data_IF_878344150897
#
_entry.id   IF_878344150897
#
_cell.length_a   1.000
_cell.length_b   1.000
_cell.length_c   1.000
_cell.angle_alpha   90.00
_cell.angle_beta   90.00
_cell.angle_gamma   90.00
#
_symmetry.space_group_name_H-M   'P 1'
#
loop_
_entity.id
_entity.type
_entity.pdbx_description
1 polymer ?
#
# COMPACT_ATOMS: atom_id res chain seq x y z
N UNK A 1 -47.01 31.93 40.71
CA UNK A 1 -47.00 30.61 39.36
C UNK A 1 -46.68 31.17 38.32
N UNK A 2 -45.98 32.64 38.33
CA UNK A 2 -45.60 33.34 37.33
C UNK A 2 -44.30 32.57 36.38
N UNK A 3 -43.14 32.26 37.13
CA UNK A 3 -42.13 32.32 37.19
C UNK A 3 -41.61 30.91 37.01
N UNK A 4 -42.43 29.90 36.72
CA UNK A 4 -41.93 28.12 36.22
C UNK A 4 -43.03 28.52 34.42
N UNK A 5 -43.46 29.44 34.06
CA UNK A 5 -43.63 29.06 32.58
C UNK A 5 -43.04 30.35 31.64
N UNK A 6 -42.41 31.24 32.21
CA UNK A 6 -41.22 32.09 31.57
C UNK A 6 -40.19 31.78 31.27
N UNK A 7 -39.65 30.39 32.51
CA UNK A 7 -38.12 30.00 32.51
C UNK A 7 -38.71 28.59 30.89
N UNK A 8 -39.99 28.33 31.13
CA UNK A 8 -40.18 26.72 30.05
C UNK A 8 -39.73 27.97 28.53
N UNK A 9 -40.27 29.21 28.62
CA UNK A 9 -40.13 29.87 27.27
C UNK A 9 -39.33 30.20 26.89
N UNK A 10 -38.08 30.34 27.83
CA UNK A 10 -36.99 30.95 27.54
C UNK A 10 -35.87 29.66 26.71
N UNK A 11 -36.33 28.76 27.62
CA UNK A 11 -35.54 27.62 27.07
C UNK A 11 -35.70 26.73 25.73
N UNK A 12 -37.18 26.88 25.41
CA UNK A 12 -37.78 26.60 23.81
C UNK A 12 -36.96 27.57 22.85
N UNK A 13 -36.62 28.78 23.12
CA UNK A 13 -36.20 29.83 21.62
C UNK A 13 -34.87 29.52 21.56
N UNK A 14 -33.97 29.36 22.63
CA UNK A 14 -32.34 28.15 22.68
C UNK A 14 -32.41 27.01 21.38
N UNK A 15 -33.42 26.83 21.01
CA UNK A 15 -33.10 25.36 20.38
C UNK A 15 -32.95 25.77 18.82
N UNK A 16 -34.04 26.61 18.52
CA UNK A 16 -34.05 27.65 16.95
C UNK A 16 -32.72 27.63 16.24
N UNK A 17 -31.87 27.95 17.26
CA UNK A 17 -30.85 28.52 16.73
C UNK A 17 -29.47 27.65 16.08
N UNK A 18 -29.50 26.44 15.90
CA UNK A 18 -28.43 25.36 15.21
C UNK A 18 -28.93 24.98 13.88
N UNK A 19 -29.52 25.85 13.28
CA UNK A 19 -29.50 25.60 11.34
C UNK A 19 -28.46 25.01 11.14
N UNK A 20 -27.93 24.16 10.30
CA UNK A 20 -26.69 23.67 9.67
C UNK A 20 -26.56 24.85 8.59
N UNK A 21 -25.48 25.69 8.78
CA UNK A 21 -24.93 26.76 7.83
C UNK A 21 -25.09 26.52 6.24
N UNK A 22 -25.64 26.50 5.42
CA UNK A 22 -25.34 26.06 3.91
C UNK A 22 -24.05 26.74 3.91
N UNK A 23 -23.34 25.55 3.57
CA UNK A 23 -21.62 26.16 2.88
C UNK A 23 -21.91 26.87 1.54
N UNK A 24 -21.47 27.69 1.22
CA UNK A 24 -21.68 28.31 0.32
C UNK A 24 -21.20 27.64 -1.07
N UNK A 25 -21.76 27.29 -1.68
CA UNK A 25 -21.03 26.44 -3.07
C UNK A 25 -20.22 27.27 -4.19
N UNK A 26 -19.12 27.48 -3.89
CA UNK A 26 -18.75 28.66 -4.72
C UNK A 26 -17.83 28.28 -5.85
N UNK A 27 -18.33 26.74 -6.08
CA UNK A 27 -18.55 26.11 -7.75
C UNK A 27 -19.61 26.02 -8.45
N UNK A 28 -20.43 26.61 -8.03
CA UNK A 28 -22.05 27.04 -8.60
C UNK A 28 -22.05 27.27 -9.65
N UNK A 29 -22.53 26.59 -10.70
CA UNK A 29 -22.55 27.06 -11.92
C UNK A 29 -21.45 26.99 -12.85
N UNK A 30 -20.20 26.67 -12.63
CA UNK A 30 -18.59 26.07 -13.16
C UNK A 30 -19.62 24.63 -13.73
N UNK A 31 -19.13 24.52 -14.97
CA UNK A 31 -18.80 23.56 -16.07
C UNK A 31 -17.81 22.42 -15.63
N UNK A 32 -17.99 21.06 -16.63
CA UNK A 32 -16.65 20.07 -15.99
C UNK A 32 -15.41 20.57 -16.34
N UNK A 33 -15.04 21.42 -17.12
CA UNK A 33 -13.94 21.14 -17.60
C UNK A 33 -13.04 22.09 -16.51
N UNK A 34 -13.91 23.91 -15.86
CA UNK A 34 -13.64 24.63 -15.02
C UNK A 34 -12.86 23.81 -13.36
N UNK A 35 -14.15 22.74 -13.37
CA UNK A 35 -14.23 22.40 -12.11
C UNK A 35 -12.73 20.97 -12.42
N UNK A 36 -12.82 20.18 -13.12
CA UNK A 36 -11.24 19.74 -13.50
C UNK A 36 -9.99 20.33 -13.52
N UNK A 37 -10.02 21.25 -14.27
CA UNK A 37 -8.75 22.69 -13.65
C UNK A 37 -8.63 22.87 -12.30
N UNK A 38 -9.86 23.76 -11.79
CA UNK A 38 -9.40 23.71 -10.74
C UNK A 38 -9.22 22.94 -9.22
N UNK A 39 -9.82 21.77 -10.03
CA UNK A 39 -9.40 20.59 -8.36
C UNK A 39 -8.05 20.23 -9.37
N UNK A 40 -7.36 19.89 -10.63
CA UNK A 40 -5.77 19.70 -10.65
C UNK A 40 -5.05 21.09 -10.78
N UNK A 41 -5.38 22.54 -10.48
CA UNK A 41 -4.50 23.15 -9.67
C UNK A 41 -4.31 23.15 -8.26
N UNK A 42 -5.44 22.46 -7.55
CA UNK A 42 -5.14 22.74 -5.83
C UNK A 42 -4.33 21.33 -5.80
N UNK A 43 -4.33 20.40 -6.63
CA UNK A 43 -3.39 18.96 -6.95
C UNK A 43 -2.19 19.51 -6.99
N UNK A 44 -1.59 20.64 -7.44
CA UNK A 44 -0.05 20.78 -7.86
C UNK A 44 0.39 21.59 -6.92
N UNK A 45 -0.29 22.32 -6.16
CA UNK A 45 -0.09 23.43 -4.75
C UNK A 45 0.16 22.48 -3.75
N UNK A 46 -0.57 21.24 -3.79
CA UNK A 46 -0.17 20.70 -2.66
C UNK A 46 -1.77 20.32 -1.49
N UNK A 47 -3.19 21.28 -2.29
CA UNK A 47 -4.00 21.52 -1.74
C UNK A 47 -4.96 20.41 -1.79
N UNK A 48 -4.54 19.03 -1.19
CA UNK A 48 -5.36 17.95 -1.54
C UNK A 48 -6.36 17.82 -1.00
N UNK A 49 -7.16 18.24 0.25
CA UNK A 49 -8.24 18.13 0.92
C UNK A 49 -8.94 19.19 -0.30
N UNK A 50 -9.04 20.51 -1.11
CA UNK A 50 -9.48 21.13 -1.71
C UNK A 50 -9.62 20.26 -2.82
N UNK A 51 -8.48 19.73 -3.80
CA UNK A 51 -8.78 19.10 -4.92
C UNK A 51 -9.86 17.74 -4.36
N UNK A 52 -9.80 16.69 -3.61
CA UNK A 52 -10.54 16.04 -3.28
C UNK A 52 -12.06 16.51 -3.67
N UNK A 53 -12.29 17.38 -2.45
CA UNK A 53 -13.84 18.15 -2.53
C UNK A 53 -14.29 18.37 -3.70
N UNK A 54 -13.59 18.95 -4.97
CA UNK A 54 -13.55 19.65 -6.41
C UNK A 54 -13.75 18.37 -7.19
N UNK A 55 -12.83 17.54 -7.06
CA UNK A 55 -13.35 16.16 -7.97
C UNK A 55 -14.50 15.22 -7.44
N UNK A 56 -14.82 15.29 -6.77
CA UNK A 56 -16.55 14.53 -6.05
C UNK A 56 -17.32 15.61 -6.50
N UNK A 57 -17.66 16.78 -6.21
CA UNK A 57 -18.41 18.11 -6.99
C UNK A 57 -18.75 18.01 -8.36
N UNK A 58 -17.13 17.34 -9.03
CA UNK A 58 -17.28 17.05 -10.58
C UNK A 58 -18.00 15.57 -10.95
N UNK A 59 -17.42 14.49 -9.93
CA UNK A 59 -18.74 13.12 -10.15
C UNK A 59 -19.70 13.48 -10.22
N UNK A 60 -20.36 13.87 -9.19
CA UNK A 60 -21.58 13.79 -8.59
C UNK A 60 -21.75 14.96 -9.78
N UNK A 61 -21.67 16.01 -10.26
CA UNK A 61 -22.34 16.59 -11.37
C UNK A 61 -22.16 16.34 -12.62
N UNK A 62 -21.44 15.70 -12.80
CA UNK A 62 -20.97 15.26 -14.59
C UNK A 62 -20.82 13.40 -13.91
N UNK A 63 -21.07 12.77 -14.13
CA UNK A 63 -20.69 11.51 -13.87
C UNK A 63 -20.24 10.88 -14.91
N UNK A 64 -20.65 11.12 -16.25
CA UNK A 64 -20.10 10.81 -17.00
C UNK A 64 -19.06 11.57 -18.32
N UNK A 65 -18.30 10.90 -19.20
CA UNK A 65 -17.33 11.51 -20.45
C UNK A 65 -15.70 11.63 -19.68
N UNK A 66 -15.02 11.92 -20.56
CA UNK A 66 -13.35 12.12 -20.76
C UNK A 66 -13.03 12.69 -18.68
N UNK A 67 -13.41 13.97 -18.60
CA UNK A 67 -13.10 14.47 -17.81
C UNK A 67 -13.59 13.81 -16.35
N UNK A 68 -14.82 12.88 -16.24
CA UNK A 68 -15.41 12.18 -15.06
C UNK A 68 -14.08 11.17 -14.83
N UNK A 69 -14.12 10.46 -16.05
CA UNK A 69 -13.37 9.47 -16.04
C UNK A 69 -11.30 9.56 -15.38
N UNK A 70 -11.25 10.55 -15.78
CA UNK A 70 -9.71 11.25 -15.15
C UNK A 70 -9.85 11.61 -13.94
N UNK A 71 -10.78 12.23 -13.24
CA UNK A 71 -11.29 13.11 -12.29
C UNK A 71 -11.40 11.56 -11.19
N UNK A 72 -11.96 9.97 -11.80
CA UNK A 72 -11.33 9.07 -10.77
C UNK A 72 -10.28 8.84 -10.45
N UNK A 73 -9.07 8.32 -11.44
CA UNK A 73 -8.07 8.16 -11.08
C UNK A 73 -7.45 9.20 -10.41
N UNK A 74 -7.27 10.64 -10.94
CA UNK A 74 -6.74 11.62 -10.16
C UNK A 74 -7.17 12.24 -8.81
N UNK A 75 -8.71 12.24 -8.26
CA UNK A 75 -9.26 11.49 -7.02
C UNK A 75 -7.95 10.79 -5.99
N UNK A 76 -8.12 9.37 -6.30
CA UNK A 76 -6.95 8.32 -5.86
C UNK A 76 -5.76 8.79 -5.36
N UNK A 77 -4.95 9.74 -6.50
CA UNK A 77 -4.18 10.01 -6.11
C UNK A 77 -3.77 11.19 -4.83
N UNK A 78 -5.14 12.27 -5.18
CA UNK A 78 -5.10 13.37 -3.96
C UNK A 78 -5.48 12.75 -2.57
N UNK A 79 -6.27 11.74 -2.90
CA UNK A 79 -6.41 10.86 -1.65
C UNK A 79 -5.20 10.31 -0.88
N UNK A 80 -4.47 9.71 -1.59
CA UNK A 80 -2.91 9.30 -1.39
C UNK A 80 -2.37 10.57 -1.11
N UNK A 81 -1.83 11.32 -1.64
CA UNK A 81 -1.18 12.40 -0.92
C UNK A 81 -1.34 13.19 0.35
N UNK A 82 -3.25 12.88 0.49
CA UNK A 82 -3.61 13.76 1.79
C UNK A 82 -3.40 12.30 3.17
N UNK A 83 -3.01 11.52 2.72
CA UNK A 83 -2.65 10.47 4.28
C UNK A 83 -3.66 9.87 4.27
N UNK A 84 -5.15 9.70 3.24
CA UNK A 84 -6.33 8.56 3.25
C UNK A 84 -6.40 7.86 2.26
N UNK A 85 -4.87 6.84 2.76
CA UNK A 85 -4.70 5.41 2.09
C UNK A 85 -5.83 4.46 1.69
N UNK A 86 -7.13 4.10 2.95
CA UNK A 86 -8.28 3.61 2.10
C UNK A 86 -9.31 4.31 1.26
N UNK A 87 -9.45 5.68 1.19
CA UNK A 87 -10.12 6.12 0.48
C UNK A 87 -9.37 6.25 -1.31
N UNK A 88 -7.85 6.31 -0.94
CA UNK A 88 -7.36 6.21 -2.19
C UNK A 88 -7.89 4.59 -2.98
N UNK A 89 -7.62 3.66 -2.19
CA UNK A 89 -7.59 2.44 -2.99
C UNK A 89 -8.55 1.96 -2.97
N UNK A 90 -9.53 2.69 -2.38
CA UNK A 90 -11.41 2.32 -2.64
C UNK A 90 -11.72 3.30 -4.29
N UNK A 91 -11.19 4.24 -4.47
CA UNK A 91 -11.10 5.02 -5.28
C UNK A 91 -10.41 4.38 -6.89
N UNK A 92 -9.30 3.99 -6.41
CA UNK A 92 -8.14 2.67 -7.43
C UNK A 92 -9.91 1.69 -8.06
N UNK A 93 -9.77 0.90 -7.08
CA UNK A 93 -10.63 -0.63 -7.33
C UNK A 93 -11.80 0.02 -8.06
N UNK A 94 -12.57 1.13 -7.59
CA UNK A 94 -13.77 1.32 -8.42
C UNK A 94 -13.67 1.68 -9.95
N UNK A 95 -12.33 2.67 -9.91
CA UNK A 95 -11.97 3.28 -11.22
C UNK A 95 -11.85 2.05 -12.09
N UNK A 96 -10.94 0.97 -11.49
CA UNK A 96 -10.30 -0.55 -12.63
C UNK A 96 -11.31 -1.38 -13.08
N UNK A 97 -12.82 -1.21 -11.74
CA UNK A 97 -13.79 -2.05 -11.77
C UNK A 97 -14.80 -1.91 -12.90
N UNK A 98 -14.72 0.20 -13.06
CA UNK A 98 -15.68 0.50 -14.30
C UNK A 98 -14.84 0.80 -15.68
N UNK A 99 -13.45 0.75 -15.79
CA UNK A 99 -12.79 1.24 -16.52
C UNK A 99 -11.46 0.06 -16.66
N UNK A 100 -11.62 -1.11 -17.06
CA UNK A 100 -10.51 -2.34 -17.07
C UNK A 100 -9.90 -2.17 -17.99
N UNK A 101 -10.36 -1.45 -19.30
CA UNK A 101 -9.52 -1.26 -20.39
C UNK A 101 -8.91 0.12 -20.77
N UNK A 102 -8.99 0.92 -19.75
CA UNK A 102 -8.86 2.47 -19.85
C UNK A 102 -6.87 2.55 -19.97
N UNK A 103 -6.29 3.29 -20.59
CA UNK A 103 -5.06 4.17 -21.14
C UNK A 103 -4.36 3.60 -19.78
N UNK A 104 -4.90 4.17 -18.60
CA UNK A 104 -4.46 4.91 -17.39
C UNK A 104 -4.59 3.56 -15.96
N UNK A 105 -4.71 2.65 -16.94
CA UNK A 105 -5.44 1.22 -16.00
C UNK A 105 -4.20 0.99 -15.25
N UNK A 106 -3.08 0.30 -15.62
CA UNK A 106 -1.78 0.60 -15.42
C UNK A 106 -0.94 1.01 -14.27
N UNK A 107 -1.31 2.48 -14.29
CA UNK A 107 -1.19 3.55 -13.72
C UNK A 107 -2.00 3.31 -12.22
N UNK A 108 -2.94 2.98 -12.50
CA UNK A 108 -4.04 2.48 -11.16
C UNK A 108 -3.83 1.47 -10.34
N UNK A 109 -3.49 0.53 -11.06
CA UNK A 109 -2.44 -0.48 -10.29
C UNK A 109 -1.30 -0.29 -9.66
N UNK A 110 -0.50 0.16 -10.64
CA UNK A 110 1.18 0.69 -10.24
C UNK A 110 0.59 1.73 -8.51
N UNK A 111 -0.53 2.61 -8.60
CA UNK A 111 -0.62 4.05 -7.58
C UNK A 111 -0.95 2.89 -6.33
N UNK A 112 -1.74 1.67 -6.64
CA UNK A 112 -2.40 0.91 -5.78
C UNK A 112 -1.19 0.52 -4.85
N UNK A 113 0.06 -0.55 -5.79
CA UNK A 113 1.03 -0.56 -5.24
C UNK A 113 1.60 0.60 -4.54
N UNK A 114 1.81 1.46 -4.76
CA UNK A 114 2.85 2.57 -4.11
C UNK A 114 1.67 2.77 -2.92
N UNK A 115 0.75 2.80 -2.36
CA UNK A 115 0.35 3.08 -1.72
C UNK A 115 0.18 2.38 -0.71
N UNK A 116 0.02 0.74 -0.69
CA UNK A 116 0.00 -0.24 0.11
C UNK A 116 1.77 -0.68 0.53
N UNK A 117 2.49 -0.18 -0.62
CA UNK A 117 4.23 -0.04 -0.34
C UNK A 117 4.20 1.25 0.79
N UNK A 118 3.71 2.11 0.71
CA UNK A 118 3.91 3.30 1.71
C UNK A 118 2.95 3.33 3.04
N UNK A 119 2.17 2.42 3.01
CA UNK A 119 1.14 2.40 4.50
C UNK A 119 1.81 2.03 5.61
N UNK A 120 2.99 2.02 5.92
CA UNK A 120 4.20 1.23 6.70
C UNK A 120 4.77 2.94 7.24
N UNK A 121 4.67 3.83 6.47
CA UNK A 121 5.90 4.92 6.84
C UNK A 121 5.18 6.11 6.08
N UNK A 122 6.30 7.58 6.20
CA UNK A 122 6.06 8.91 5.48
C UNK A 122 6.42 8.79 3.81
N UNK A 123 5.36 8.76 2.71
CA UNK A 123 5.20 8.85 1.86
C UNK A 123 6.96 9.38 1.37
N UNK A 124 7.84 10.07 1.82
CA UNK A 124 8.64 11.19 1.92
C UNK A 124 9.80 10.41 1.96
N UNK A 125 9.93 9.33 2.81
CA UNK A 125 11.26 8.94 3.38
C UNK A 125 11.76 7.85 1.87
N UNK A 126 13.11 7.90 2.14
CA UNK A 126 13.92 7.17 1.03
C UNK A 126 13.52 5.82 1.62
N UNK A 127 13.53 4.86 0.15
CA UNK A 127 13.10 4.22 0.28
C UNK A 127 14.86 2.95 0.68
N UNK A 128 15.56 3.49 0.31
CA UNK A 128 16.94 2.71 0.97
C UNK A 128 16.78 2.56 1.83
N UNK A 129 16.48 3.40 3.26
CA UNK A 129 16.62 3.42 4.60
C UNK A 129 16.00 2.52 5.63
N UNK A 130 14.82 2.51 5.16
CA UNK A 130 13.53 1.33 5.46
C UNK A 130 13.56 0.00 6.12
N UNK A 131 13.62 -0.64 7.11
CA UNK A 131 13.42 -1.88 7.28
C UNK A 131 11.54 -1.88 7.53
N UNK A 132 11.40 -2.95 6.24
CA UNK A 132 9.67 -3.13 6.13
C UNK A 132 9.63 -4.51 6.78
N UNK A 133 10.43 -5.32 7.04
CA UNK A 133 10.42 -6.60 7.79
C UNK A 133 9.72 -7.23 9.12
N UNK A 134 9.28 -5.77 9.72
CA UNK A 134 8.55 -5.44 10.71
C UNK A 134 7.21 -5.39 10.92
N UNK A 135 7.39 -4.50 9.07
CA UNK A 135 5.66 -4.43 8.85
C UNK A 135 4.88 -5.65 8.76
N UNK A 136 3.36 -4.99 8.37
CA UNK A 136 2.15 -6.60 8.43
C UNK A 136 2.67 -7.20 6.75
N UNK A 137 3.11 -8.24 7.12
CA UNK A 137 3.10 -8.99 5.56
C UNK A 137 2.65 -9.09 4.65
N UNK A 138 1.08 -9.00 5.08
CA UNK A 138 -0.22 -8.86 4.38
C UNK A 138 -0.39 -8.02 3.41
N UNK A 139 0.14 -6.45 3.81
CA UNK A 139 0.10 -5.22 2.84
C UNK A 139 1.81 -5.55 2.07
N UNK A 140 2.55 -5.83 2.98
CA UNK A 140 3.68 -5.97 1.69
C UNK A 140 2.97 -7.22 0.39
N UNK A 141 2.08 -8.02 1.24
CA UNK A 141 2.15 -8.59 -0.11
C UNK A 141 1.21 -8.33 -1.40
N UNK A 142 0.42 -7.55 -0.82
CA UNK A 142 -0.40 -6.89 -1.90
C UNK A 142 0.44 -5.88 -2.52
N UNK A 143 1.25 -5.32 -1.95
CA UNK A 143 2.19 -4.31 -2.79
C UNK A 143 2.98 -5.02 -3.82
N UNK A 144 3.30 -6.04 -3.66
CA UNK A 144 4.03 -6.94 -4.52
C UNK A 144 3.39 -7.50 -5.65
N UNK A 145 1.97 -7.95 -5.06
CA UNK A 145 0.77 -8.28 -5.77
C UNK A 145 0.45 -7.26 -7.06
N UNK A 146 0.67 -6.12 -6.66
CA UNK A 146 0.15 -4.85 -7.61
C UNK A 146 1.23 -4.96 -8.67
N UNK A 147 2.68 -4.49 -7.74
CA UNK A 147 3.71 -4.36 -9.06
C UNK A 147 3.84 -5.49 -10.31
N UNK A 148 3.61 -6.58 -9.60
CA UNK A 148 3.80 -8.29 -10.25
C UNK A 148 2.43 -7.99 -11.33
N UNK A 149 1.51 -7.63 -11.09
CA UNK A 149 0.26 -7.23 -12.17
C UNK A 149 0.54 -6.56 -13.36
N UNK A 150 1.45 -5.35 -12.65
CA UNK A 150 1.76 -4.31 -14.07
C UNK A 150 3.16 -4.68 -15.08
N UNK A 151 3.86 -5.37 -13.65
CA UNK A 151 5.24 -6.09 -14.95
C UNK A 151 4.23 -7.13 -15.73
N UNK A 152 3.48 -7.71 -15.37
CA UNK A 152 2.98 -9.10 -15.91
C UNK A 152 2.07 -8.38 -17.31
N UNK A 153 1.03 -7.46 -17.11
CA UNK A 153 0.09 -7.33 -17.78
C UNK A 153 0.38 -6.07 -18.32
N UNK A 154 1.40 -5.33 -18.25
CA UNK A 154 1.50 -3.93 -18.59
C UNK A 154 3.00 -3.40 -18.72
N UNK A 155 3.52 -4.64 -19.53
CA UNK A 155 5.21 -4.98 -19.74
C UNK A 155 5.43 -3.33 -20.36
N UNK A 156 4.83 -3.10 -21.39
CA UNK A 156 5.35 -1.55 -22.02
C UNK A 156 5.09 -0.28 -21.11
N UNK A 157 4.40 -0.52 -19.82
CA UNK A 157 3.98 0.74 -18.69
C UNK A 157 5.21 1.39 -18.58
N UNK A 158 5.26 2.82 -18.58
CA UNK A 158 5.80 3.51 -18.20
C UNK A 158 6.49 3.61 -16.22
N UNK A 159 5.87 2.55 -15.70
CA UNK A 159 5.84 2.00 -14.73
C UNK A 159 6.09 0.93 -14.37
N UNK A 160 6.74 -0.33 -14.90
CA UNK A 160 6.79 -1.54 -15.55
C UNK A 160 8.33 -1.64 -14.84
N UNK A 161 9.41 -0.99 -15.61
CA UNK A 161 10.79 -0.89 -14.82
C UNK A 161 10.44 -0.08 -13.15
N UNK A 162 10.25 0.48 -12.72
CA UNK A 162 10.35 1.12 -11.58
C UNK A 162 9.39 -0.06 -10.53
N UNK A 163 8.81 -0.55 -11.35
CA UNK A 163 7.78 -2.17 -10.41
C UNK A 163 8.63 -3.33 -9.82
N UNK A 164 9.51 -3.44 -10.92
CA UNK A 164 10.59 -4.56 -10.94
C UNK A 164 11.76 -4.31 -9.81
N UNK A 165 11.96 -2.72 -9.61
CA UNK A 165 12.81 -2.75 -8.61
C UNK A 165 12.15 -2.60 -7.25
N UNK A 166 10.77 -2.16 -7.40
CA UNK A 166 10.37 -2.62 -5.90
C UNK A 166 10.21 -3.60 -6.11
N UNK A 167 9.46 -4.62 -6.22
CA UNK A 167 10.02 -5.74 -5.97
C UNK A 167 10.54 -6.87 -5.43
N UNK A 168 12.05 -6.44 -6.43
CA UNK A 168 13.37 -7.01 -5.51
C UNK A 168 13.42 -6.67 -4.38
N UNK A 169 13.19 -5.20 -4.18
CA UNK A 169 13.47 -4.73 -2.33
C UNK A 169 12.67 -5.75 -1.84
N UNK A 170 10.99 -5.41 -2.34
CA UNK A 170 9.72 -6.07 -1.26
C UNK A 170 9.91 -8.02 -1.48
N UNK A 171 10.66 -8.04 -2.21
CA UNK A 171 11.38 -9.93 -1.88
C UNK A 171 12.54 -10.09 -1.02
N UNK A 172 13.27 -8.94 -1.04
CA UNK A 172 14.59 -9.00 0.27
C UNK A 172 13.59 -8.72 1.62
N UNK A 173 12.68 -8.01 1.74
CA UNK A 173 12.05 -7.54 3.07
C UNK A 173 11.20 -8.67 3.66
N UNK A 174 10.19 -9.36 2.78
CA UNK A 174 9.50 -10.75 3.06
C UNK A 174 10.09 -11.36 3.60
N UNK A 175 11.33 -11.71 2.56
CA UNK A 175 12.63 -13.02 2.90
C UNK A 175 13.32 -12.95 4.44
N UNK A 176 13.38 -11.57 4.74
CA UNK A 176 14.25 -10.93 6.31
C UNK A 176 13.03 -11.39 7.27
N UNK A 177 11.77 -10.99 6.84
CA UNK A 177 10.86 -10.98 7.73
C UNK A 177 10.46 -12.35 8.07
N UNK A 178 10.37 -13.24 6.77
CA UNK A 178 10.35 -14.51 7.58
C UNK A 178 11.26 -14.94 8.16
N UNK A 179 12.54 -14.68 8.29
CA UNK A 179 13.98 -15.12 8.96
C UNK A 179 14.10 -15.48 10.07
N UNK A 180 13.77 -13.49 10.35
CA UNK A 180 13.32 -13.17 11.65
C UNK A 180 12.62 -14.53 12.32
N UNK A 181 11.29 -14.67 12.06
CA UNK A 181 10.25 -15.86 12.52
C UNK A 181 10.97 -16.94 12.68
N UNK A 182 12.26 -17.56 11.70
CA UNK A 182 12.74 -18.78 11.57
C UNK A 182 13.62 -18.60 12.22
N UNK A 183 14.20 -17.84 12.94
CA UNK A 183 14.84 -17.09 14.28
C UNK A 183 14.59 -17.70 15.63
N UNK A 184 13.19 -16.83 15.31
CA UNK A 184 12.52 -16.61 16.44
C UNK A 184 11.99 -18.43 17.27
N UNK A 185 12.11 -19.11 16.17
CA UNK A 185 11.60 -20.81 16.43
C UNK A 185 12.63 -20.99 17.06
N UNK A 186 14.13 -20.59 16.06
CA UNK A 186 15.24 -21.74 16.73
C UNK A 186 15.68 -21.07 17.99
N UNK A 187 15.37 -20.13 18.48
CA UNK A 187 15.82 -19.66 19.62
C UNK A 187 15.05 -20.36 20.71
N UNK A 188 13.98 -21.24 20.52
CA UNK A 188 13.16 -21.43 21.46
C UNK A 188 13.25 -23.11 21.02
N UNK A 189 13.94 -23.51 20.23
CA UNK A 189 14.52 -24.82 20.14
C UNK A 189 13.42 -25.36 19.69
N UNK A 190 12.58 -25.06 19.06
CA UNK A 190 11.51 -25.29 18.10
C UNK A 190 12.13 -25.70 16.23
N UNK A 191 12.91 -26.66 16.45
CA UNK A 191 13.56 -26.85 15.43
C UNK A 191 12.96 -27.33 14.04
N UNK A 192 11.85 -28.42 14.24
CA UNK A 192 10.57 -28.32 13.17
C UNK A 192 10.41 -27.29 12.40
N UNK A 193 9.97 -26.83 13.30
CA UNK A 193 9.21 -24.92 13.06
C UNK A 193 9.94 -24.38 12.30
N UNK A 194 11.28 -24.04 12.53
CA UNK A 194 12.63 -23.13 12.32
C UNK A 194 12.64 -23.88 10.52
N UNK A 195 12.66 -25.38 10.29
CA UNK A 195 13.07 -25.99 9.08
C UNK A 195 11.84 -25.70 8.08
N UNK A 196 10.55 -25.95 8.36
CA UNK A 196 9.99 -25.87 7.80
C UNK A 196 9.88 -23.82 7.38
N UNK A 197 10.11 -22.84 8.05
CA UNK A 197 10.29 -21.36 7.57
C UNK A 197 11.52 -20.92 6.45
N UNK A 198 12.43 -21.66 6.88
CA UNK A 198 13.50 -21.38 6.16
C UNK A 198 12.91 -22.74 5.10
N UNK A 199 12.24 -23.67 4.84
CA UNK A 199 12.31 -24.35 3.53
C UNK A 199 11.37 -23.45 2.72
N UNK A 200 10.16 -22.46 3.33
CA UNK A 200 9.52 -21.62 2.67
C UNK A 200 10.33 -20.63 2.00
N UNK A 201 11.37 -20.19 2.83
CA UNK A 201 12.24 -19.10 2.13
C UNK A 201 13.15 -18.87 0.96
N UNK A 202 13.64 -20.60 1.14
CA UNK A 202 14.25 -21.20 -0.16
C UNK A 202 13.67 -21.07 -1.28
N UNK A 203 12.20 -22.04 -1.00
CA UNK A 203 11.46 -21.75 -1.94
C UNK A 203 10.51 -20.38 -2.72
N UNK A 204 10.63 -19.75 -1.80
CA UNK A 204 9.83 -18.83 -2.42
C UNK A 204 10.33 -17.54 -2.55
N UNK A 205 11.50 -17.37 -2.24
CA UNK A 205 12.35 -16.07 -2.04
C UNK A 205 14.10 -16.16 -2.32
N UNK A 206 14.02 -17.09 -3.09
CA UNK A 206 15.39 -17.49 -4.34
C UNK A 206 15.92 -15.74 -4.78
N UNK A 207 17.74 -16.17 -4.19
CA UNK A 207 18.31 -14.79 -4.53
C UNK A 207 17.98 -13.36 -4.00
N UNK A 208 17.52 -13.57 -3.00
CA UNK A 208 17.61 -12.68 -1.68
C UNK A 208 18.69 -12.72 -0.74
N UNK A 209 19.34 -11.47 -0.11
CA UNK A 209 20.27 -11.06 0.44
C UNK A 209 20.14 -11.77 2.02
N UNK A 210 18.72 -12.34 2.14
CA UNK A 210 18.31 -13.43 3.45
C UNK A 210 19.30 -14.93 2.91
N UNK A 211 19.05 -15.04 1.91
CA UNK A 211 19.19 -16.80 1.58
C UNK A 211 20.71 -17.33 2.23
N UNK A 212 21.89 -16.69 2.66
CA UNK A 212 23.19 -17.51 3.18
C UNK A 212 22.68 -17.47 4.75
N UNK A 213 22.03 -16.77 5.56
CA UNK A 213 21.51 -16.87 6.74
C UNK A 213 20.42 -17.72 7.08
N UNK A 214 19.23 -17.97 6.02
CA UNK A 214 18.36 -19.00 6.07
C UNK A 214 18.99 -20.82 5.81
N UNK A 215 20.32 -20.78 5.09
CA UNK A 215 21.11 -21.89 4.92
C UNK A 215 21.84 -22.56 5.92
N UNK A 216 22.12 -21.43 6.38
CA UNK A 216 22.78 -21.82 8.02
C UNK A 216 21.94 -22.09 9.24
N UNK A 217 20.91 -21.35 9.53
CA UNK A 217 19.96 -21.62 10.51
C UNK A 217 19.44 -22.96 10.07
N UNK A 218 19.05 -23.37 8.53
CA UNK A 218 18.29 -24.96 8.29
C UNK A 218 19.87 -25.79 8.80
N UNK A 219 20.92 -25.80 8.41
CA UNK A 219 21.32 -26.48 8.76
C UNK A 219 21.96 -26.48 10.35
N UNK A 220 21.61 -25.73 11.12
CA UNK A 220 21.76 -26.01 12.72
C UNK A 220 20.52 -26.55 13.20
N UNK A 221 19.49 -26.33 12.30
CA UNK A 221 17.95 -27.14 12.64
C UNK A 221 18.48 -28.29 12.42
N UNK A 222 19.08 -28.59 11.18
CA UNK A 222 19.04 -29.60 10.92
C UNK A 222 20.08 -30.99 11.47
N UNK A 223 20.69 -30.32 12.56
CA UNK A 223 22.28 -30.81 13.19
C UNK A 223 20.89 -31.08 14.17
N UNK A 224 20.28 -30.71 14.74
CA UNK A 224 19.44 -30.07 16.23
C UNK A 224 18.89 -31.63 15.88
N UNK A 225 18.24 -31.70 14.74
CA UNK A 225 17.04 -33.15 14.63
C UNK A 225 17.96 -34.36 14.41
N UNK A 226 19.39 -34.57 14.18
CA UNK A 226 19.79 -34.93 14.19
C UNK A 226 20.09 -35.85 12.44
N UNK A 227 19.82 -35.60 11.51
CA UNK A 227 19.28 -35.30 9.61
C UNK A 227 20.50 -35.17 9.52
N UNK A 228 21.43 -35.80 9.75
CA UNK A 228 22.88 -35.96 8.44
C UNK A 228 22.93 -36.11 7.82
N UNK A 229 22.03 -36.66 6.50
CA UNK A 229 22.13 -36.58 5.26
C UNK A 229 21.77 -35.16 4.71
N UNK A 230 20.64 -34.67 5.25
CA UNK A 230 20.41 -32.82 5.04
C UNK A 230 21.71 -32.28 5.77
N UNK A 231 22.08 -32.20 6.58
CA UNK A 231 23.43 -31.51 6.98
C UNK A 231 24.03 -31.67 5.56
N UNK A 232 24.47 -32.44 5.57
CA UNK A 232 25.05 -32.62 4.06
C UNK A 232 25.54 -32.13 2.82
N UNK A 233 23.88 -32.19 2.57
CA UNK A 233 23.38 -31.34 1.44
C UNK A 233 23.17 -30.27 1.50
N UNK A 234 22.90 -29.62 3.00
CA UNK A 234 22.87 -27.98 3.14
C UNK A 234 24.44 -27.79 2.89
N UNK A 235 25.15 -28.05 3.48
CA UNK A 235 26.69 -27.77 3.42
C UNK A 235 27.53 -27.23 2.34
N UNK A 236 26.89 -28.66 1.65
CA UNK A 236 27.10 -28.81 0.28
C UNK A 236 26.93 -26.88 -0.73
N UNK A 237 25.51 -27.20 -0.21
CA UNK A 237 24.96 -26.00 -1.45
C UNK A 237 25.73 -24.57 -0.27
N UNK A 238 25.79 -24.51 0.63
CA UNK A 238 26.51 -23.28 1.18
C UNK A 238 28.09 -23.14 0.58
N UNK A 239 28.93 -23.95 0.86
CA UNK A 239 30.19 -24.38 -0.10
C UNK A 239 30.40 -24.08 -1.41
N UNK A 240 29.20 -24.57 -2.46
CA UNK A 240 29.22 -24.09 -3.00
C UNK A 240 28.63 -22.81 -3.81
N UNK A 241 28.28 -21.82 -3.40
CA UNK A 241 27.00 -20.69 -3.59
C UNK A 241 27.92 -19.57 -2.69
N UNK A 242 28.68 -19.86 -1.85
CA UNK A 242 29.43 -18.92 -0.82
C UNK A 242 30.72 -19.03 -0.28
N UNK A 243 31.09 -19.75 -1.13
CA UNK A 243 32.68 -20.39 -0.15
C UNK A 243 33.53 -19.13 -0.44
N UNK A 244 33.60 -18.10 -1.65
CA UNK A 244 33.94 -17.08 -1.85
C UNK A 244 34.44 -15.65 -0.27
N UNK A 245 33.37 -16.16 0.40
CA UNK A 245 32.89 -15.00 1.16
C UNK A 245 33.16 -15.32 2.54
N UNK A 246 34.03 -16.33 2.82
CA UNK A 246 34.86 -16.63 4.20
C UNK A 246 36.71 -16.02 4.52
#
# INVERSE_FOLDING_TARGET
MLTRTTLFTICTLLLVACGPSKKVDITEGWDVEKLFRSARHEVNIGNYKTAIDRYEILESRFPFGHYATQAQIDIAYAYFKDGEADSAIAAIERFVKFNPRHETTDYAHYLRGLINFNRGGSALDDIADRDLSDFDRNILLRAYDDFELVIRKYPNSLYADDSKQRIVYLRNELAKSDLKIAQYYASRSAWVAAVNRTQSIIRDYQGTNSMKQTLELQLQAYRALGLDELVTDTKRIIDLNYASDS
#
